data_IF_806765868932
#
_entry.id   IF_806765868932
#
_cell.length_a   1.000
_cell.length_b   1.000
_cell.length_c   1.000
_cell.angle_alpha   90.00
_cell.angle_beta   90.00
_cell.angle_gamma   90.00
#
_symmetry.space_group_name_H-M   'P 1'
#
loop_
_entity.id
_entity.type
_entity.pdbx_description
1 polymer ?
#
# COMPACT_ATOMS: atom_id res chain seq x y z
N UNK A 1 -14.86 -3.22 -10.41
CA UNK A 1 -14.56 -2.33 -9.43
C UNK A 1 -13.45 -2.04 -9.25
N UNK A 2 -13.26 -0.69 -8.85
CA UNK A 2 -11.54 0.03 -9.35
C UNK A 2 -11.04 0.37 -8.10
N UNK A 3 -10.11 0.09 -7.02
CA UNK A 3 -9.45 -0.36 -6.21
C UNK A 3 -7.80 0.55 -6.68
N UNK A 4 -7.59 1.80 -5.86
CA UNK A 4 -6.43 2.43 -5.92
C UNK A 4 -5.73 2.39 -4.38
N UNK A 5 -4.51 2.68 -4.19
CA UNK A 5 -3.21 2.93 -3.56
C UNK A 5 -2.70 3.58 -3.80
N UNK A 6 -2.67 4.75 -2.81
CA UNK A 6 -1.65 5.84 -2.61
C UNK A 6 -0.88 6.46 -2.04
N UNK A 7 0.24 5.83 -1.60
CA UNK A 7 0.96 6.71 -0.73
C UNK A 7 1.49 8.04 -0.87
N UNK A 8 1.13 9.01 -0.31
CA UNK A 8 0.58 10.32 -0.19
C UNK A 8 1.65 11.24 0.26
N UNK A 9 2.73 11.07 0.79
CA UNK A 9 3.58 11.26 2.14
C UNK A 9 3.54 12.39 2.30
N UNK A 10 2.75 12.89 2.90
CA UNK A 10 1.35 14.03 3.67
C UNK A 10 0.10 14.61 2.94
N UNK A 11 -0.78 13.84 3.33
CA UNK A 11 -2.00 14.36 2.54
C UNK A 11 -2.24 16.06 2.90
N UNK A 12 -1.88 16.49 3.43
CA UNK A 12 -1.89 18.37 3.54
C UNK A 12 -1.38 18.79 2.58
N UNK A 13 -0.13 18.19 1.84
CA UNK A 13 0.27 18.42 1.22
C UNK A 13 0.20 18.35 -0.25
N UNK A 14 -0.24 16.91 -0.22
CA UNK A 14 -0.65 16.52 -1.76
C UNK A 14 -2.39 16.90 -2.17
N UNK A 15 -3.09 17.09 -1.32
CA UNK A 15 -4.31 18.51 -0.99
C UNK A 15 -3.86 19.72 -2.22
N UNK A 16 -3.21 20.37 -1.73
CA UNK A 16 -2.62 21.67 -2.01
C UNK A 16 -1.89 21.73 -3.29
N UNK A 17 -1.69 20.61 -4.33
CA UNK A 17 -1.44 19.64 -5.38
C UNK A 17 -2.07 18.73 -6.39
N UNK A 18 -3.40 19.51 -6.19
CA UNK A 18 -4.71 18.82 -6.77
C UNK A 18 -4.63 17.86 -6.49
N UNK A 19 -4.47 16.89 -5.70
CA UNK A 19 -5.54 15.58 -5.04
C UNK A 19 -6.86 15.47 -5.54
N UNK A 20 -7.92 16.56 -5.22
CA UNK A 20 -9.26 16.44 -5.50
C UNK A 20 -9.49 16.10 -6.85
N UNK A 21 -8.88 16.83 -7.96
CA UNK A 21 -8.74 16.69 -9.49
C UNK A 21 -8.27 15.34 -9.96
N UNK A 22 -7.21 15.10 -8.83
CA UNK A 22 -6.60 13.35 -9.50
C UNK A 22 -7.37 12.74 -9.11
N UNK A 23 -7.97 12.38 -7.85
CA UNK A 23 -9.34 11.69 -7.24
C UNK A 23 -10.55 11.43 -8.62
N UNK A 24 -10.87 12.93 -8.45
CA UNK A 24 -11.80 12.85 -9.94
C UNK A 24 -11.17 12.12 -11.05
N UNK A 25 -10.55 12.36 -11.46
CA UNK A 25 -10.08 11.64 -12.82
C UNK A 25 -9.65 10.12 -13.04
N UNK A 26 -8.81 9.91 -11.57
CA UNK A 26 -8.52 8.26 -11.62
C UNK A 26 -10.26 7.62 -11.07
N UNK A 27 -11.14 8.20 -10.63
CA UNK A 27 -12.02 7.50 -10.21
C UNK A 27 -12.73 6.35 -9.53
N UNK A 28 -11.62 5.90 -8.11
CA UNK A 28 -12.25 4.89 -7.63
C UNK A 28 -12.81 4.34 -7.08
N UNK A 29 -13.20 3.36 -6.78
CA UNK A 29 -14.83 2.96 -5.64
C UNK A 29 -14.13 3.01 -4.85
N UNK A 30 -12.98 2.33 -4.54
CA UNK A 30 -11.79 2.13 -2.93
C UNK A 30 -10.85 3.34 -3.22
N UNK A 31 -10.27 4.51 -2.47
CA UNK A 31 -8.77 4.65 -2.34
C UNK A 31 -7.97 4.08 -1.26
N UNK A 32 -6.74 3.76 -1.04
CA UNK A 32 -6.02 3.56 -0.57
C UNK A 32 -5.14 4.20 0.10
N UNK A 33 -4.90 5.23 1.38
CA UNK A 33 -3.71 6.61 1.20
C UNK A 33 -2.97 5.81 2.44
N UNK A 34 -1.47 5.84 2.25
CA UNK A 34 -0.42 5.79 3.17
C UNK A 34 0.07 7.09 3.64
N UNK A 35 0.97 6.99 4.34
CA UNK A 35 1.66 8.25 4.83
C UNK A 35 1.02 9.90 5.24
N UNK A 36 -0.48 9.57 5.58
CA UNK A 36 -1.08 10.61 5.73
C UNK A 36 -0.83 11.82 6.37
N UNK A 37 0.03 11.50 7.56
CA UNK A 37 0.89 12.12 8.55
C UNK A 37 0.07 13.51 9.15
N UNK A 38 -1.25 12.94 9.68
CA UNK A 38 -2.29 13.45 9.95
C UNK A 38 -2.78 13.26 11.40
N UNK A 39 -3.38 13.86 12.40
CA UNK A 39 -3.86 13.08 13.59
C UNK A 39 -5.45 13.60 13.61
N UNK A 40 -5.89 12.83 14.48
CA UNK A 40 -7.86 13.36 14.03
C UNK A 40 -7.90 14.94 14.13
N UNK A 41 -7.69 15.62 15.09
CA UNK A 41 -7.70 17.05 15.15
C UNK A 41 -7.71 18.13 14.09
N UNK A 42 -6.53 17.25 13.20
CA UNK A 42 -6.14 17.99 12.02
C UNK A 42 -6.83 17.50 10.66
N UNK A 43 -7.90 16.82 10.37
CA UNK A 43 -8.88 16.49 9.54
C UNK A 43 -9.45 17.66 9.26
N UNK A 44 -9.49 18.55 8.11
CA UNK A 44 -10.54 19.22 7.73
C UNK A 44 -11.90 18.62 7.14
N UNK A 45 -12.94 19.22 7.42
CA UNK A 45 -14.45 18.29 7.15
C UNK A 45 -14.45 17.84 5.29
N UNK A 46 -13.79 18.77 4.48
CA UNK A 46 -13.33 18.36 3.39
C UNK A 46 -12.94 17.00 2.88
N UNK A 47 -12.06 16.79 4.23
CA UNK A 47 -11.21 15.59 3.96
C UNK A 47 -11.92 14.70 4.46
N UNK A 48 -12.81 14.55 5.13
CA UNK A 48 -13.83 13.58 5.83
C UNK A 48 -14.84 13.34 5.24
N UNK A 49 -15.12 14.04 4.84
CA UNK A 49 -16.68 13.96 3.63
C UNK A 49 -15.97 14.09 2.35
N UNK A 50 -15.46 13.32 1.88
CA UNK A 50 -14.27 13.84 1.05
C UNK A 50 -15.65 13.11 -0.53
N UNK A 51 -16.19 14.00 -1.49
CA UNK A 51 -16.99 13.81 -2.41
C UNK A 51 -18.35 12.80 -1.71
N UNK A 52 -18.67 11.67 -2.74
CA UNK A 52 -19.48 10.33 -2.14
C UNK A 52 -19.11 9.36 -1.61
N UNK A 53 -17.49 9.53 -0.83
CA UNK A 53 -16.75 8.35 -0.49
C UNK A 53 -16.96 8.22 1.41
N UNK A 54 -17.03 7.53 2.01
CA UNK A 54 -16.55 7.33 3.43
C UNK A 54 -16.04 6.88 3.87
N UNK A 55 -14.90 7.83 4.67
CA UNK A 55 -13.54 7.71 5.08
C UNK A 55 -13.17 7.06 6.51
N UNK A 56 -12.39 6.07 6.28
CA UNK A 56 -11.64 5.72 7.22
C UNK A 56 -10.60 5.24 7.77
N UNK A 57 -10.12 5.79 8.93
CA UNK A 57 -8.66 6.51 9.51
C UNK A 57 -8.23 5.77 10.50
N UNK A 58 -6.62 5.41 10.25
CA UNK A 58 -6.00 5.22 11.75
C UNK A 58 -4.56 6.07 11.55
N UNK A 59 -4.30 6.30 12.73
CA UNK A 59 -2.69 7.22 13.16
C UNK A 59 -2.34 6.89 14.17
N UNK A 60 -0.92 7.59 14.04
CA UNK A 60 0.63 7.08 14.86
C UNK A 60 -0.32 7.83 16.33
N UNK A 61 -0.77 6.94 17.43
CA UNK A 61 -0.25 7.68 18.54
C UNK A 61 0.72 7.87 19.09
N UNK A 62 2.22 7.32 18.79
CA UNK A 62 3.35 7.32 19.21
C UNK A 62 3.94 9.07 19.00
N UNK A 63 3.73 9.27 17.67
CA UNK A 63 4.45 10.28 17.31
C UNK A 63 3.20 11.21 16.16
N UNK A 64 3.03 12.42 16.46
CA UNK A 64 2.29 13.41 15.57
C UNK A 64 3.68 14.10 14.15
N UNK A 65 2.40 13.64 13.16
CA UNK A 65 3.19 14.21 12.01
C UNK A 65 3.81 12.77 11.34
N UNK A 66 3.25 12.04 11.88
CA UNK A 66 4.49 10.19 11.47
C UNK A 66 3.02 9.10 10.93
N UNK A 67 3.30 8.42 10.03
CA UNK A 67 2.80 7.54 9.73
C UNK A 67 1.31 7.46 9.32
N UNK A 68 0.58 7.04 9.89
CA UNK A 68 -1.09 7.01 9.09
C UNK A 68 -1.69 6.64 7.92
N UNK A 69 -2.30 5.81 8.03
CA UNK A 69 -3.16 5.21 6.85
C UNK A 69 -4.74 6.09 6.73
N UNK A 70 -5.41 5.78 5.18
CA UNK A 70 -6.75 6.44 5.06
C UNK A 70 -7.14 5.99 4.51
N UNK A 71 -8.73 4.99 4.43
CA UNK A 71 -9.71 4.95 3.09
C UNK A 71 -10.91 5.93 2.74
N UNK A 72 -10.73 5.58 1.39
CA UNK A 72 -12.15 6.40 1.20
C UNK A 72 -12.82 5.52 0.31
N UNK A 73 -13.99 5.09 0.43
CA UNK A 73 -14.87 4.31 -0.31
C UNK A 73 -16.45 4.81 -0.36
N UNK A 74 -16.49 4.17 -1.56
CA UNK A 74 -17.99 4.46 -1.84
C UNK A 74 -19.30 3.76 -1.81
N UNK A 75 -18.50 2.25 -1.32
CA UNK A 75 -19.38 1.14 -0.86
C UNK A 75 -19.09 0.99 0.70
N UNK A 76 -19.94 1.33 1.94
CA UNK A 76 -19.73 1.19 2.79
C UNK A 76 -19.23 -0.64 3.38
N UNK A 77 -18.16 -0.92 4.03
CA UNK A 77 -17.91 -2.42 4.28
C UNK A 77 -18.43 -2.76 5.60
N UNK A 78 -19.12 -4.12 5.39
CA UNK A 78 -19.61 -5.01 6.82
C UNK A 78 -18.79 -4.50 8.06
N UNK A 79 -18.11 -4.73 7.84
CA UNK A 79 -16.85 -4.35 8.96
C UNK A 79 -15.40 -3.51 8.56
N UNK A 80 -15.14 -2.97 9.73
CA UNK A 80 -14.14 -2.44 9.38
C UNK A 80 -13.06 -2.92 10.82
N UNK A 81 -11.86 -2.12 10.78
CA UNK A 81 -10.62 -2.37 11.72
C UNK A 81 -9.62 -1.62 11.94
N UNK A 82 -8.92 -1.06 12.61
CA UNK A 82 -7.58 -0.59 12.54
C UNK A 82 -6.55 -1.92 13.18
N UNK A 83 -5.47 -1.55 12.69
CA UNK A 83 -4.77 -2.44 13.42
C UNK A 83 -5.14 -4.04 13.45
N UNK A 84 -4.01 -5.02 13.40
CA UNK A 84 -3.85 -6.69 13.26
C UNK A 84 -4.11 -6.83 14.73
N UNK A 85 -4.18 -5.66 16.19
CA UNK A 85 -3.68 -7.01 17.44
C UNK A 85 -2.20 -6.80 18.39
N UNK A 86 -1.85 -6.16 17.46
CA UNK A 86 -0.36 -6.25 18.05
C UNK A 86 0.24 -4.68 18.60
N UNK A 87 0.16 -4.01 19.63
CA UNK A 87 0.24 -3.01 20.00
C UNK A 87 1.31 -2.32 19.58
N UNK A 88 2.64 -2.55 19.49
CA UNK A 88 3.59 -1.97 19.12
C UNK A 88 3.76 -1.71 17.85
N UNK A 89 2.80 -2.59 16.68
CA UNK A 89 2.93 -2.00 15.71
C UNK A 89 1.49 -1.22 15.20
N UNK A 90 0.16 -1.57 15.78
CA UNK A 90 -1.38 -0.87 15.91
C UNK A 90 -0.75 0.61 16.32
N UNK A 91 -0.23 0.86 17.55
CA UNK A 91 0.58 2.31 17.91
C UNK A 91 1.09 3.36 16.94
N UNK A 92 1.31 2.22 15.73
CA UNK A 92 1.98 3.47 14.82
C UNK A 92 0.77 3.95 13.58
N UNK A 93 0.15 3.36 13.67
CA UNK A 93 -1.61 3.64 13.03
C UNK A 93 -1.11 3.15 11.47
N UNK A 94 -0.85 2.17 10.94
CA UNK A 94 0.16 1.53 9.77
C UNK A 94 -1.41 0.83 8.85
N UNK A 95 -2.30 0.05 9.22
CA UNK A 95 -3.50 -0.75 9.15
C UNK A 95 -4.82 -0.25 9.19
N UNK A 96 -5.47 -0.64 8.03
CA UNK A 96 -6.94 -0.73 8.19
C UNK A 96 -7.43 -1.55 7.69
N UNK A 97 -8.29 -2.68 8.64
CA UNK A 97 -9.11 -3.22 7.58
C UNK A 97 -10.25 -3.69 7.08
N UNK A 98 -10.58 -3.69 6.03
CA UNK A 98 -12.45 -3.35 5.65
C UNK A 98 -13.12 -4.48 4.85
N UNK A 99 -14.00 -5.36 5.90
CA UNK A 99 -14.65 -6.76 5.61
C UNK A 99 -15.70 -5.98 4.23
N UNK A 100 -15.96 -7.04 3.21
CA UNK A 100 -16.64 -6.71 2.39
C UNK A 100 -17.32 -7.71 2.13
N UNK A 101 -17.42 -9.05 3.08
CA UNK A 101 -17.96 -10.17 2.57
C UNK A 101 -17.58 -11.19 1.76
N UNK A 102 -17.39 -10.72 0.11
CA UNK A 102 -16.77 -11.84 -0.66
C UNK A 102 -14.91 -11.15 -0.63
N UNK A 103 -14.68 -9.96 -0.08
CA UNK A 103 -13.10 -9.93 0.51
C UNK A 103 -12.92 -9.31 1.50
N UNK A 104 -11.57 -9.38 2.44
CA UNK A 104 -11.40 -8.53 3.13
C UNK A 104 -10.00 -7.59 2.39
N UNK A 105 -10.17 -6.47 2.39
CA UNK A 105 -9.33 -5.30 2.57
C UNK A 105 -8.36 -4.75 3.43
N UNK A 106 -7.03 -4.99 2.85
CA UNK A 106 -6.03 -4.03 3.91
C UNK A 106 -5.33 -3.06 3.55
N UNK A 107 -5.53 -2.47 4.03
CA UNK A 107 -4.67 -0.71 3.57
C UNK A 107 -3.61 -0.93 4.43
N UNK A 108 -2.22 -0.80 3.76
CA UNK A 108 -0.91 -0.68 5.17
C UNK A 108 0.07 -0.06 4.44
N UNK A 109 0.86 0.75 5.64
CA UNK A 109 1.76 1.49 5.09
C UNK A 109 2.71 0.46 6.11
N UNK A 110 3.79 -0.40 5.19
CA UNK A 110 4.75 -1.15 6.06
C UNK A 110 5.65 -0.08 6.29
N UNK A 111 6.72 -0.84 7.73
CA UNK A 111 7.87 -0.07 8.14
C UNK A 111 8.64 0.71 7.04
N UNK A 112 9.63 1.42 7.04
CA UNK A 112 10.44 1.64 6.31
C UNK A 112 11.84 1.18 7.64
N UNK A 113 13.22 0.20 6.75
CA UNK A 113 13.83 -0.06 7.31
C UNK A 113 15.24 0.75 7.48
N UNK A 114 15.32 1.40 7.04
CA UNK A 114 16.44 2.34 6.57
C UNK A 114 17.46 2.97 7.53
N UNK A 115 16.24 3.35 8.75
CA UNK A 115 17.45 4.37 9.48
C UNK A 115 18.59 3.37 10.44
N UNK A 116 18.41 2.20 10.69
CA UNK A 116 18.83 1.34 11.64
C UNK A 116 19.02 0.05 11.34
N UNK A 117 19.71 -1.16 12.17
CA UNK A 117 19.13 -2.81 12.30
C UNK A 117 18.18 -2.77 13.24
N UNK A 118 18.00 -2.08 14.26
CA UNK A 118 16.86 -2.21 14.98
C UNK A 118 15.44 -1.94 13.99
N UNK A 119 14.85 -0.87 13.09
CA UNK A 119 14.19 -0.11 12.74
C UNK A 119 14.06 -1.70 11.41
N UNK A 120 15.03 -2.14 11.19
CA UNK A 120 15.05 -3.57 9.96
C UNK A 120 14.22 -4.23 10.39
N UNK A 121 14.43 -4.88 11.66
CA UNK A 121 14.41 -6.01 12.51
C UNK A 121 12.72 -5.81 12.69
N UNK A 122 12.28 -4.53 13.28
CA UNK A 122 11.36 -4.08 13.27
C UNK A 122 10.18 -4.15 12.27
N UNK A 123 10.52 -4.06 11.05
CA UNK A 123 9.87 -4.51 9.44
C UNK A 123 9.95 -5.24 9.18
N UNK A 124 10.87 -6.28 9.13
CA UNK A 124 10.78 -8.20 9.27
C UNK A 124 9.61 -8.41 10.23
N UNK A 125 9.50 -8.19 11.28
CA UNK A 125 8.62 -8.50 12.49
C UNK A 125 7.67 -7.99 11.98
N UNK A 126 7.16 -6.97 11.67
CA UNK A 126 5.74 -6.65 11.10
C UNK A 126 5.18 -7.21 9.80
N UNK A 127 6.28 -7.76 8.97
CA UNK A 127 5.80 -8.47 8.11
C UNK A 127 5.37 -9.99 8.30
N UNK A 128 6.14 -10.56 9.23
CA UNK A 128 5.35 -11.57 9.78
C UNK A 128 4.32 -11.86 10.71
N UNK A 129 4.44 -10.96 11.23
CA UNK A 129 3.01 -10.66 12.55
C UNK A 129 2.02 -10.68 11.26
N UNK A 130 2.42 -9.41 10.65
CA UNK A 130 0.89 -9.43 9.75
C UNK A 130 0.15 -10.38 8.72
N UNK A 131 1.02 -11.21 8.29
CA UNK A 131 0.97 -12.03 7.29
C UNK A 131 0.43 -13.42 8.03
N UNK A 132 0.98 -13.56 9.19
CA UNK A 132 0.59 -14.69 10.53
C UNK A 132 -0.92 -14.64 10.76
N UNK A 133 -1.53 -12.72 10.65
CA UNK A 133 -2.73 -12.57 10.85
C UNK A 133 -3.49 -12.99 9.54
N UNK A 134 -3.10 -12.39 8.45
CA UNK A 134 -3.71 -12.55 7.38
C UNK A 134 -3.95 -14.05 6.59
N UNK A 135 -2.83 -14.91 6.80
CA UNK A 135 -2.82 -16.37 6.84
C UNK A 135 -4.07 -17.21 7.26
N UNK A 136 -4.61 -16.83 8.71
CA UNK A 136 -5.58 -16.76 9.37
C UNK A 136 -6.40 -16.75 9.27
N UNK A 137 -6.29 -15.48 8.13
CA UNK A 137 -7.99 -15.38 7.53
C UNK A 137 -8.31 -16.37 6.50
N UNK A 138 -7.21 -16.39 5.84
CA UNK A 138 -7.38 -16.75 4.58
C UNK A 138 -7.47 -18.30 4.97
N UNK A 139 -6.80 -19.49 6.01
CA UNK A 139 -7.36 -20.82 6.19
C UNK A 139 -9.04 -20.31 6.61
N UNK A 140 -9.51 -19.21 7.34
CA UNK A 140 -10.94 -19.42 7.61
C UNK A 140 -11.92 -19.46 6.17
N UNK A 141 -11.21 -19.06 4.61
CA UNK A 141 -11.83 -19.26 3.96
C UNK A 141 -11.98 -17.70 3.26
N UNK A 142 -11.11 -17.11 3.71
CA UNK A 142 -11.51 -15.53 3.49
C UNK A 142 -10.68 -15.42 2.29
N UNK A 143 -10.75 -14.56 1.25
CA UNK A 143 -9.94 -13.76 -0.13
C UNK A 143 -9.77 -12.20 0.38
N UNK A 144 -8.45 -12.60 0.20
CA UNK A 144 -7.55 -11.14 0.87
C UNK A 144 -7.11 -10.08 -0.15
N UNK A 145 -7.57 -8.66 -0.28
CA UNK A 145 -6.68 -7.50 -0.71
C UNK A 145 -5.81 -7.14 -0.23
N UNK A 146 -4.46 -7.47 -0.49
CA UNK A 146 -3.43 -6.56 0.79
C UNK A 146 -2.44 -5.55 -0.39
N UNK A 147 -2.98 -3.94 0.14
CA UNK A 147 -2.06 -2.78 -0.38
C UNK A 147 -1.81 -1.83 0.44
N UNK A 148 -0.95 -1.84 -0.55
CA UNK A 148 0.20 -0.43 -0.02
C UNK A 148 1.39 -0.14 -0.28
N UNK A 149 2.00 0.42 0.57
CA UNK A 149 3.79 0.85 0.38
C UNK A 149 4.29 -0.31 1.22
N UNK A 150 5.33 -1.38 0.45
CA UNK A 150 5.97 -2.54 1.21
C UNK A 150 6.92 -2.06 1.55
N UNK A 151 7.58 -0.23 1.08
CA UNK A 151 8.85 0.02 1.07
C UNK A 151 10.37 -0.96 0.91
N UNK A 152 9.86 -2.22 -0.28
CA UNK A 152 10.72 -3.50 -0.40
C UNK A 152 9.91 -3.28 -2.10
N UNK A 153 11.41 -3.08 -2.71
CA UNK A 153 11.45 -3.93 -3.88
C UNK A 153 11.92 -4.78 -4.04
N UNK A 154 10.96 -6.27 -4.63
CA UNK A 154 11.06 -7.64 -4.84
C UNK A 154 12.30 -8.27 -5.70
N UNK A 155 12.02 -7.78 -7.21
CA UNK A 155 12.89 -8.21 -8.09
C UNK A 155 13.62 -7.36 -8.39
N UNK A 156 15.06 -7.57 -9.34
CA UNK A 156 15.84 -6.30 -10.18
C UNK A 156 15.07 -5.64 -11.33
N UNK A 157 14.04 -6.04 -11.84
CA UNK A 157 13.14 -5.46 -12.71
C UNK A 157 12.25 -4.53 -11.60
N UNK A 158 12.42 -4.80 -10.49
CA UNK A 158 11.25 -3.74 -9.42
C UNK A 158 12.32 -2.65 -9.79
N UNK A 159 13.52 -2.21 -9.68
CA UNK A 159 14.53 -0.90 -9.38
C UNK A 159 15.42 -0.64 -10.43
N UNK A 160 15.64 0.69 -10.90
CA UNK A 160 16.50 1.17 -11.94
C UNK A 160 17.76 0.64 -11.75
N UNK A 161 18.37 0.34 -11.00
CA UNK A 161 19.81 0.20 -10.38
C UNK A 161 19.75 -0.57 -9.20
N UNK A 162 19.74 -2.03 -9.69
CA UNK A 162 19.65 -2.99 -8.77
C UNK A 162 20.89 -3.21 -7.90
N UNK A 163 22.62 -3.41 -8.94
CA UNK A 163 23.35 -3.64 -8.33
C UNK A 163 24.22 -2.70 -7.43
N UNK A 164 23.56 -1.37 -7.50
CA UNK A 164 24.23 0.00 -6.77
C UNK A 164 22.98 0.12 -5.72
N UNK A 165 21.84 -0.95 -5.37
CA UNK A 165 20.83 -0.57 -3.80
C UNK A 165 20.83 -2.46 -3.39
N UNK A 166 21.55 -3.03 -4.01
CA UNK A 166 21.67 -4.81 -3.03
C UNK A 166 22.08 -4.70 -1.56
N UNK A 167 22.64 -3.34 -0.85
CA UNK A 167 23.09 -3.32 0.45
C UNK A 167 22.41 -2.13 1.18
N UNK A 168 21.56 -1.94 0.38
CA UNK A 168 20.56 -0.77 0.88
C UNK A 168 19.07 -1.48 1.70
N UNK A 169 18.18 -0.96 2.75
CA UNK A 169 17.02 -1.21 2.72
C UNK A 169 15.88 -0.65 1.81
N UNK A 170 15.09 -1.77 1.55
CA UNK A 170 13.82 -1.69 0.80
C UNK A 170 14.53 -2.26 -0.93
N UNK A 171 15.75 -3.09 -0.41
CA UNK A 171 16.55 -4.24 -1.27
C UNK A 171 17.04 -5.26 -1.18
N UNK A 172 17.57 -5.40 0.40
CA UNK A 172 18.50 -6.18 0.79
C UNK A 172 17.79 -7.83 0.50
N UNK A 173 18.67 -8.73 0.68
CA UNK A 173 18.26 -9.97 0.42
C UNK A 173 17.33 -10.45 1.17
N UNK A 174 17.37 -10.41 2.69
CA UNK A 174 16.50 -10.57 3.61
C UNK A 174 14.90 -10.51 3.59
N UNK A 175 15.08 -8.99 2.89
CA UNK A 175 13.38 -8.12 2.86
C UNK A 175 13.35 -8.68 1.59
N UNK A 176 13.42 -8.77 0.51
CA UNK A 176 13.42 -9.95 -0.55
C UNK A 176 13.06 -11.37 -0.37
N UNK A 177 13.34 -11.90 0.49
CA UNK A 177 13.22 -13.25 1.05
C UNK A 177 12.02 -13.33 1.80
N UNK A 178 11.62 -11.80 2.52
CA UNK A 178 9.68 -12.35 2.45
C UNK A 178 8.68 -12.06 1.95
N UNK A 179 9.25 -11.53 0.75
CA UNK A 179 7.99 -11.41 -0.59
C UNK A 179 8.26 -12.20 -1.11
N UNK A 180 9.40 -13.43 -1.33
CA UNK A 180 9.50 -14.68 -1.84
C UNK A 180 8.41 -15.45 -1.19
N UNK A 181 8.50 -15.76 0.82
CA UNK A 181 8.03 -16.33 1.63
C UNK A 181 6.57 -16.16 1.46
N UNK A 182 5.52 -14.78 1.35
CA UNK A 182 4.37 -14.27 1.07
C UNK A 182 4.10 -14.80 -0.19
N UNK A 183 4.75 -15.09 -1.70
CA UNK A 183 4.22 -15.68 -2.59
C UNK A 183 3.98 -17.22 -2.46
N UNK A 184 5.36 -18.24 -1.77
CA UNK A 184 4.74 -19.37 -1.37
C UNK A 184 3.89 -19.76 -0.73
N UNK A 185 3.12 -18.86 0.23
CA UNK A 185 2.18 -18.87 0.88
C UNK A 185 0.54 -18.57 0.54
N UNK A 186 0.84 -18.22 -1.26
CA UNK A 186 -0.69 -18.38 -1.74
C UNK A 186 -0.81 -17.06 -2.22
N UNK A 187 0.32 -15.93 -1.93
CA UNK A 187 -0.64 -14.53 -2.24
C UNK A 187 0.44 -14.50 -3.57
N UNK A 188 -0.57 -13.64 -4.70
CA UNK A 188 -0.11 -13.25 -5.93
C UNK A 188 0.29 -11.83 -6.05
N UNK A 189 1.18 -11.18 -6.74
CA UNK A 189 1.59 -9.81 -7.11
C UNK A 189 0.94 -9.90 -8.13
N UNK A 190 -0.16 -9.02 -8.13
CA UNK A 190 -1.03 -8.94 -9.64
C UNK A 190 -0.57 -8.19 -10.41
N UNK A 191 0.50 -7.22 -10.13
CA UNK A 191 0.92 -6.14 -11.10
C UNK A 191 1.87 -7.56 -11.80
N UNK A 192 2.72 -8.07 -10.99
CA UNK A 192 4.00 -8.66 -11.41
C UNK A 192 3.33 -10.23 -12.59
N UNK A 193 2.40 -10.40 -12.12
CA UNK A 193 1.30 -11.89 -12.49
C UNK A 193 0.96 -11.46 -13.79
N UNK A 194 0.02 -10.17 -14.22
CA UNK A 194 -0.26 -9.70 -15.56
C UNK A 194 1.07 -9.12 -16.49
N UNK A 195 1.67 -8.68 -16.06
CA UNK A 195 2.80 -8.24 -16.68
C UNK A 195 3.93 -8.32 -16.05
N UNK A 196 4.59 -9.73 -16.37
CA UNK A 196 5.89 -10.08 -16.00
C UNK A 196 6.99 -9.74 -16.48
N UNK A 197 6.89 -8.88 -17.32
CA UNK A 197 8.19 -8.26 -18.36
C UNK A 197 7.99 -7.04 -18.25
N UNK A 198 6.95 -6.02 -17.65
CA UNK A 198 6.90 -4.96 -17.66
C UNK A 198 7.72 -4.32 -16.52
N UNK A 199 8.34 -2.68 -17.39
CA UNK A 199 8.84 -2.25 -16.10
C UNK A 199 8.70 -1.03 -15.85
N UNK A 200 8.13 -0.97 -14.70
CA UNK A 200 7.54 0.37 -13.82
C UNK A 200 7.38 0.58 -12.68
N UNK A 201 7.74 1.73 -12.15
CA UNK A 201 7.72 1.47 -10.82
C UNK A 201 6.50 2.83 -10.33
N UNK A 202 6.46 2.99 -8.71
CA UNK A 202 5.57 3.75 -7.93
C UNK A 202 6.31 4.51 -7.64
N UNK A 203 7.64 4.60 -6.78
CA UNK A 203 8.38 5.64 -6.21
C UNK A 203 9.48 6.08 -6.65
N UNK A 204 10.05 7.74 -6.48
CA UNK A 204 10.70 8.42 -7.05
C UNK A 204 11.74 9.22 -6.19
N UNK A 205 13.10 9.12 -5.38
CA UNK A 205 13.46 10.11 -4.79
C UNK A 205 13.67 11.04 -5.25
N UNK A 206 13.10 12.31 -4.22
CA UNK A 206 12.63 13.37 -4.97
C UNK A 206 14.22 14.16 -5.29
N UNK A 207 15.47 13.64 -4.97
CA UNK A 207 16.89 14.32 -5.15
C UNK A 207 17.07 13.81 -6.62
N UNK A 208 18.22 14.19 -7.55
CA UNK A 208 19.01 14.29 -8.49
C UNK A 208 17.63 13.83 -10.13
N UNK A 209 16.15 14.83 -9.59
CA UNK A 209 15.82 14.32 -10.78
C UNK A 209 15.09 13.43 -11.45
N UNK A 210 15.40 12.20 -10.65
CA UNK A 210 15.16 10.72 -10.31
C UNK A 210 13.77 10.57 -10.86
N UNK A 211 12.41 10.88 -10.92
CA UNK A 211 11.14 10.93 -11.54
C UNK A 211 11.37 10.88 -12.75
N UNK A 212 12.07 12.62 -13.32
CA UNK A 212 12.61 12.69 -14.72
C UNK A 212 13.06 12.20 -15.23
N UNK A 213 14.34 11.27 -14.94
CA UNK A 213 15.15 10.30 -15.25
C UNK A 213 14.50 9.03 -15.32
N UNK A 214 13.17 8.51 -14.77
CA UNK A 214 12.60 7.30 -14.40
C UNK A 214 13.64 6.31 -13.60
N UNK A 215 14.60 7.45 -12.19
CA UNK A 215 15.38 5.75 -11.29
C UNK A 215 14.66 5.82 -10.40
N UNK A 216 13.19 4.98 -10.63
CA UNK A 216 12.52 4.67 -9.64
C UNK A 216 12.78 3.30 -8.88
N UNK A 217 11.66 3.14 -7.67
CA UNK A 217 11.49 2.00 -7.37
C UNK A 217 9.68 1.38 -7.22
N UNK A 218 9.51 -0.23 -7.92
CA UNK A 218 7.84 -0.69 -7.73
C UNK A 218 7.86 -0.73 -5.70
N UNK A 219 7.32 -0.07 -4.89
CA UNK A 219 7.68 -0.54 -3.78
C UNK A 219 6.35 -0.66 -2.99
N UNK A 220 4.95 -0.32 -3.94
CA UNK A 220 3.71 -0.09 -3.82
C UNK A 220 3.20 -1.19 -4.53
N UNK A 221 1.96 -2.26 -4.28
CA UNK A 221 1.57 -3.33 -4.75
C UNK A 221 -0.27 -3.64 -4.40
N UNK A 222 0.03 -4.42 -4.52
CA UNK A 222 -1.66 -5.23 -4.65
C UNK A 222 -1.11 -6.98 -4.68
N UNK A 223 -1.13 -6.68 -3.63
CA UNK A 223 -0.93 -8.76 -3.00
C UNK A 223 -3.07 -9.11 -3.03
N UNK A 224 -2.90 -10.52 -3.30
CA UNK A 224 -4.05 -10.62 -3.33
C UNK A 224 -3.95 -12.46 -3.35
N UNK A 225 -5.38 -12.89 -2.55
CA UNK A 225 -4.81 -14.33 -2.37
C UNK A 225 -5.34 -15.14 -3.79
N UNK A 226 -4.66 -16.18 -3.89
CA UNK A 226 -4.39 -16.94 -5.24
C UNK A 226 -5.77 -17.12 -5.73
N UNK A 227 -7.01 -17.32 -4.94
CA UNK A 227 -8.10 -17.60 -5.32
C UNK A 227 -8.71 -16.71 -6.29
N UNK A 228 -9.05 -15.34 -6.00
CA UNK A 228 -9.35 -14.33 -6.35
C UNK A 228 -8.70 -14.18 -7.89
N UNK A 229 -7.07 -14.57 -7.81
CA UNK A 229 -6.59 -14.58 -9.53
C UNK A 229 -7.10 -16.05 -10.28
N UNK A 230 -7.22 -17.04 -9.40
CA UNK A 230 -7.70 -18.33 -10.11
C UNK A 230 -9.13 -18.37 -10.79
N UNK A 231 -10.01 -17.46 -9.69
CA UNK A 231 -11.66 -17.05 -10.48
C UNK A 231 -11.24 -16.07 -10.93
N UNK A 232 -10.79 -15.45 -11.80
CA UNK A 232 -10.52 -14.63 -12.89
C UNK A 232 -10.98 -12.97 -12.15
N UNK A 233 -11.59 -12.93 -11.18
CA UNK A 233 -11.47 -11.57 -10.68
C UNK A 233 -10.84 -10.29 -10.62
N UNK A 234 -9.83 -10.60 -10.57
CA UNK A 234 -8.33 -9.51 -10.80
C UNK A 234 -8.93 -9.37 -12.51
N UNK A 235 -9.30 -8.25 -13.06
CA UNK A 235 -8.78 -8.03 -14.63
C UNK A 235 -7.77 -7.48 -14.80
N UNK A 236 -7.46 -6.43 -13.91
CA UNK A 236 -6.11 -5.79 -14.55
C UNK A 236 -5.43 -5.49 -13.29
N UNK A 237 -4.17 -4.97 -13.40
CA UNK A 237 -3.61 -4.50 -12.41
C UNK A 237 -2.56 -3.21 -13.22
N UNK A 238 -2.46 -1.96 -12.79
CA UNK A 238 -1.71 -0.65 -13.27
C UNK A 238 -1.22 0.38 -11.61
N UNK A 239 -0.24 0.78 -12.95
CA UNK A 239 0.82 2.08 -12.08
C UNK A 239 0.56 3.19 -12.78
N UNK A 240 0.02 4.24 -12.48
CA UNK A 240 -0.16 5.42 -12.72
C UNK A 240 0.98 6.44 -12.74
N UNK A 241 2.30 6.54 -13.36
CA UNK A 241 3.51 7.18 -13.33
C UNK A 241 2.75 8.90 -13.53
N UNK A 242 1.96 8.94 -14.29
CA UNK A 242 1.65 10.13 -14.97
C UNK A 242 0.77 11.07 -14.26
N UNK A 243 0.15 10.34 -12.75
CA UNK A 243 -0.73 11.12 -11.35
C UNK A 243 0.92 11.48 -10.88
N UNK A 244 0.91 13.27 -10.61
CA UNK A 244 1.63 13.82 -9.57
C UNK A 244 1.18 14.51 -8.25
N UNK A 245 2.07 14.31 -7.38
CA UNK A 245 1.87 15.09 -6.07
C UNK A 245 2.39 14.72 -4.79
N UNK A 246 2.98 13.30 -4.83
CA UNK A 246 3.45 12.70 -4.39
C UNK A 246 4.96 12.34 -4.84
N UNK A 247 6.11 11.83 -3.95
CA UNK A 247 7.43 11.24 -4.36
C UNK A 247 6.67 9.37 -5.08
N UNK A 248 5.37 9.06 -4.67
CA UNK A 248 5.42 7.87 -5.51
C UNK A 248 3.89 8.62 -6.57
N UNK A 249 3.24 7.37 -7.03
CA UNK A 249 2.31 7.56 -7.80
C UNK A 249 1.00 6.54 -7.96
N UNK A 250 0.54 6.47 -8.04
CA UNK A 250 -0.73 5.95 -7.31
C UNK A 250 -0.70 4.29 -8.02
N UNK A 251 -1.00 3.24 -7.49
CA UNK A 251 -1.06 1.76 -8.32
C UNK A 251 -2.14 1.52 -8.30
N UNK A 252 -3.23 0.51 -8.63
CA UNK A 252 -4.22 -0.18 -8.63
C UNK A 252 -4.90 -1.46 -9.39
N UNK A 253 -5.69 -1.81 -8.93
CA UNK A 253 -6.38 -3.11 -9.67
C UNK A 253 -8.07 -2.86 -10.12
N UNK A 254 -7.75 -3.38 -10.82
CA UNK A 254 -9.70 -3.66 -11.66
C UNK A 254 -10.49 -5.47 -11.26
N UNK A 255 -11.21 -4.76 -10.29
CA UNK A 255 -12.34 -6.69 -10.50
C UNK A 255 -13.58 -6.09 -10.86
N UNK A 256 -13.60 -7.48 -11.05
CA UNK A 256 -15.07 -7.88 -11.33
C UNK A 256 -15.32 -9.28 -10.75
N UNK A 257 -16.83 -8.73 -10.01
CA UNK A 257 -17.60 -9.63 -8.75
C UNK A 257 -18.92 -10.28 -9.04
#
# INVERSE_FOLDING_TARGET
MRILSWNVNGLRAVYKKGFVEAVARMDPDILCLQETKLQEDQRSQEMINFDTYQSFWDYASTRKGYSGVAVYARKRPLANRCGFGVERFDAEGRVIELDYGRFVLFNIYFPNGQKDDERLHYKLDFYRDFFSYADALKDQGRSLIITGDFNTAHNEIDLKNPQSNKDRSGFLRIERDVLDDIISRGYVDSFRYLYPDTVKYSWWSYRFNARKNNAGWRIDYFFVSEDLMAEKVVQDAFILNEIAGSDHCPVGIELDF
#
